data_IF_421069097883
#
_entry.id   IF_421069097883
#
_cell.length_a   1.000
_cell.length_b   1.000
_cell.length_c   1.000
_cell.angle_alpha   90.00
_cell.angle_beta   90.00
_cell.angle_gamma   90.00
#
_symmetry.space_group_name_H-M   'P 1'
#
loop_
_entity.id
_entity.type
_entity.pdbx_description
1 polymer ?
#
# COMPACT_ATOMS: atom_id res chain seq x y z
N UNK A 1 -19.43 17.45 6.96
CA UNK A 1 -18.84 16.44 5.68
C UNK A 1 -17.72 16.91 4.98
N UNK A 2 -16.41 16.66 5.46
CA UNK A 2 -15.73 16.76 4.77
C UNK A 2 -15.13 16.44 3.36
N UNK A 3 -15.27 17.53 2.83
CA UNK A 3 -15.09 17.23 0.80
C UNK A 3 -13.58 17.58 0.20
N UNK A 4 -13.30 18.47 0.91
CA UNK A 4 -11.53 18.50 0.28
C UNK A 4 -10.28 17.79 1.22
N UNK A 5 -9.72 17.44 0.47
CA UNK A 5 -8.91 16.82 0.41
C UNK A 5 -7.11 17.15 1.71
N UNK A 6 -7.27 18.29 1.45
CA UNK A 6 -6.58 18.87 1.95
C UNK A 6 -6.74 18.91 3.29
N UNK A 7 -8.58 18.79 3.81
CA UNK A 7 -8.71 18.88 5.60
C UNK A 7 -9.07 17.63 5.50
N UNK A 8 -8.54 16.38 5.06
CA UNK A 8 -8.27 14.83 5.84
C UNK A 8 -6.73 15.08 6.24
N UNK A 9 -7.47 14.17 7.90
CA UNK A 9 -6.47 14.04 8.81
C UNK A 9 -6.74 12.44 9.20
N UNK A 10 -5.84 12.27 10.13
CA UNK A 10 -6.39 10.98 11.06
C UNK A 10 -7.34 11.40 12.34
N UNK A 11 -6.79 12.34 12.67
CA UNK A 11 -8.32 12.44 13.72
C UNK A 11 -9.59 12.89 13.20
N UNK A 12 -9.96 13.18 11.79
CA UNK A 12 -11.33 13.77 11.67
C UNK A 12 -11.74 12.67 10.67
N UNK A 13 -10.95 11.17 10.70
CA UNK A 13 -11.29 10.15 10.14
C UNK A 13 -12.93 9.60 10.49
N UNK A 14 -13.76 9.12 9.72
CA UNK A 14 -14.82 8.81 10.03
C UNK A 14 -14.82 7.41 10.71
N UNK A 15 -15.61 7.92 12.18
CA UNK A 15 -15.73 6.68 13.11
C UNK A 15 -16.61 5.59 12.94
N UNK A 16 -16.90 4.98 11.82
CA UNK A 16 -17.98 4.15 11.67
C UNK A 16 -17.35 2.72 12.34
N UNK A 17 -18.21 1.96 12.81
CA UNK A 17 -17.60 0.56 12.94
C UNK A 17 -16.65 -0.26 12.14
N UNK A 18 -17.13 0.08 11.21
CA UNK A 18 -16.52 -1.24 10.07
C UNK A 18 -15.42 -0.61 9.54
N UNK A 19 -14.95 0.25 9.91
CA UNK A 19 -13.49 1.52 9.37
C UNK A 19 -12.77 1.59 10.73
N UNK A 20 -13.33 1.22 11.51
CA UNK A 20 -12.46 1.26 12.59
C UNK A 20 -10.97 0.47 12.97
N UNK A 21 -11.35 -0.78 12.49
CA UNK A 21 -10.45 -1.65 12.96
C UNK A 21 -9.04 -0.97 11.48
N UNK A 22 -9.15 -0.62 10.33
CA UNK A 22 -8.49 -0.33 9.60
C UNK A 22 -7.86 1.05 10.11
N UNK A 23 -9.06 1.88 10.48
CA UNK A 23 -8.01 3.53 11.31
C UNK A 23 -7.23 2.80 12.45
N UNK A 24 -7.49 2.19 13.39
CA UNK A 24 -6.38 1.82 14.67
C UNK A 24 -5.40 1.18 14.09
N UNK A 25 -4.96 0.20 12.94
CA UNK A 25 -4.32 -0.50 12.11
C UNK A 25 -2.88 0.77 11.91
N UNK A 26 -3.84 1.41 10.71
CA UNK A 26 -2.93 2.56 9.98
C UNK A 26 -2.37 3.63 11.32
N UNK A 27 -3.25 4.11 12.23
CA UNK A 27 -2.43 4.19 13.60
C UNK A 27 -1.54 4.33 14.03
N UNK A 28 -1.61 2.68 14.28
CA UNK A 28 -0.53 2.07 15.02
C UNK A 28 1.34 1.91 14.23
N UNK A 29 0.81 1.60 12.82
CA UNK A 29 1.68 2.33 12.22
C UNK A 29 2.25 3.77 12.08
N UNK A 30 1.34 4.13 12.16
CA UNK A 30 1.87 5.84 11.63
C UNK A 30 2.86 6.03 13.03
N UNK A 31 2.76 5.83 14.00
CA UNK A 31 3.25 6.23 15.40
C UNK A 31 4.40 5.33 15.66
N UNK A 32 4.87 4.16 14.84
CA UNK A 32 5.75 3.05 15.05
C UNK A 32 6.40 2.35 13.58
N UNK A 33 6.35 3.18 12.20
CA UNK A 33 6.31 2.41 10.95
C UNK A 33 7.42 1.58 10.86
N UNK A 34 8.56 1.78 11.85
CA UNK A 34 9.29 0.05 11.90
C UNK A 34 9.17 -0.90 12.65
N UNK A 35 8.36 -1.26 13.21
CA UNK A 35 7.27 -2.24 13.56
C UNK A 35 6.84 -2.69 13.01
N UNK A 36 6.15 -2.13 11.45
CA UNK A 36 5.78 -2.86 10.35
C UNK A 36 6.08 -3.35 9.21
N UNK A 37 6.11 -4.50 8.57
CA UNK A 37 7.12 -5.02 7.22
C UNK A 37 5.79 -4.86 5.92
N UNK A 38 4.69 -4.99 6.47
CA UNK A 38 3.34 -5.06 5.52
C UNK A 38 2.24 -5.11 6.43
N UNK A 39 1.32 -4.23 5.84
CA UNK A 39 -0.30 -3.86 6.28
C UNK A 39 -0.81 -4.15 4.93
N UNK A 40 -1.76 -4.74 5.27
CA UNK A 40 -3.21 -4.68 4.15
C UNK A 40 -4.31 -4.31 4.45
N UNK A 41 -4.93 -3.55 3.80
CA UNK A 41 -5.94 -2.84 4.08
C UNK A 41 -7.04 -2.80 2.99
N UNK A 42 -8.13 -3.52 3.10
CA UNK A 42 -8.98 -2.93 2.05
C UNK A 42 -10.29 -2.22 3.05
N UNK A 43 -10.45 -0.98 1.79
CA UNK A 43 -11.65 -0.38 2.23
C UNK A 43 -12.34 0.29 0.75
N UNK A 44 -13.64 1.06 1.13
CA UNK A 44 -13.99 1.38 -0.22
C UNK A 44 -13.77 2.66 -0.54
N UNK A 45 -13.52 3.51 -1.82
CA UNK A 45 -12.93 4.28 -2.04
C UNK A 45 -13.00 5.64 -0.98
N UNK A 46 -13.93 5.96 -0.78
CA UNK A 46 -14.27 7.14 -0.06
C UNK A 46 -13.12 7.17 1.71
N UNK A 47 -13.29 6.53 2.28
CA UNK A 47 -12.85 6.24 3.14
C UNK A 47 -11.09 5.80 3.40
N UNK A 48 -11.01 4.95 2.16
CA UNK A 48 -9.01 4.70 1.49
C UNK A 48 -8.64 6.28 0.97
N UNK A 49 -9.78 7.16 0.64
CA UNK A 49 -8.66 8.28 -0.06
C UNK A 49 -8.85 9.39 1.52
N UNK A 50 -9.38 8.99 2.38
CA UNK A 50 -9.38 10.19 3.63
C UNK A 50 -7.72 10.02 4.78
N UNK A 51 -8.06 7.64 4.59
CA UNK A 51 -6.94 7.56 5.11
C UNK A 51 -5.31 7.93 4.49
N UNK A 52 -5.11 7.84 3.17
CA UNK A 52 -4.12 8.34 2.35
C UNK A 52 -3.47 9.68 2.91
N UNK A 53 -5.01 10.45 2.54
CA UNK A 53 -4.61 11.86 2.56
C UNK A 53 -4.08 12.18 3.69
N UNK A 54 -4.83 11.81 5.44
CA UNK A 54 -4.33 11.73 6.57
C UNK A 54 -2.58 11.26 6.92
N UNK A 55 -2.80 10.09 6.33
CA UNK A 55 -1.33 9.57 6.07
C UNK A 55 -0.18 10.62 5.77
N UNK A 56 -0.46 11.46 4.60
CA UNK A 56 0.29 11.90 3.78
C UNK A 56 0.64 13.75 4.70
N UNK A 57 -1.04 14.23 4.91
CA UNK A 57 -0.77 14.95 6.52
C UNK A 57 -0.06 14.43 7.26
N UNK A 58 0.13 13.42 7.56
CA UNK A 58 0.63 12.85 9.19
C UNK A 58 2.47 13.11 9.02
N UNK A 59 2.75 12.39 7.88
CA UNK A 59 4.11 12.65 7.16
C UNK A 59 4.52 13.55 6.44
N UNK A 60 3.83 14.35 5.86
CA UNK A 60 4.13 15.80 5.33
C UNK A 60 5.96 16.28 5.98
N UNK A 61 6.36 16.23 6.64
CA UNK A 61 7.74 16.64 6.63
C UNK A 61 8.27 15.15 6.58
N UNK A 62 8.08 14.07 6.44
CA UNK A 62 8.97 12.54 6.11
C UNK A 62 9.65 12.73 4.54
N UNK A 63 10.99 12.57 4.03
CA UNK A 63 10.86 12.48 3.09
C UNK A 63 11.42 11.33 2.38
N UNK A 64 11.00 10.11 3.19
CA UNK A 64 11.67 8.60 3.29
C UNK A 64 10.39 7.63 2.73
N UNK A 65 9.18 8.51 2.64
CA UNK A 65 7.86 7.92 2.26
C UNK A 65 7.64 8.03 0.49
N UNK A 66 6.74 7.36 0.10
CA UNK A 66 6.14 7.37 -1.40
C UNK A 66 5.12 6.36 -1.24
N UNK A 67 3.79 6.65 -2.07
CA UNK A 67 3.04 6.55 -2.13
C UNK A 67 2.36 6.44 -3.75
N UNK A 68 1.78 5.66 -4.31
CA UNK A 68 1.12 5.35 -6.00
C UNK A 68 0.20 4.50 -6.04
N UNK A 69 -0.23 4.67 -6.74
CA UNK A 69 -1.31 3.87 -7.18
C UNK A 69 -0.46 2.76 -8.26
N UNK A 70 -1.18 1.21 -7.27
CA UNK A 70 -0.43 0.11 -8.54
C UNK A 70 -0.45 0.02 -10.35
N UNK A 71 -1.75 0.84 -10.58
CA UNK A 71 -2.06 1.43 -11.93
C UNK A 71 -0.56 2.35 -12.33
N UNK A 72 -0.49 3.21 -11.74
CA UNK A 72 0.84 4.75 -11.94
C UNK A 72 1.89 3.18 -11.83
N UNK A 73 2.20 2.90 -11.05
CA UNK A 73 3.40 2.00 -11.12
C UNK A 73 3.54 1.11 -12.17
N UNK A 74 2.79 0.58 -12.71
CA UNK A 74 3.25 -0.90 -13.35
C UNK A 74 2.62 0.28 -15.38
N UNK A 75 2.23 1.29 -15.35
CA UNK A 75 2.49 2.26 -16.56
C UNK A 75 4.49 2.42 -16.54
N UNK A 76 4.55 2.70 -15.25
CA UNK A 76 5.50 3.33 -15.13
C UNK A 76 6.61 2.47 -15.63
N UNK A 77 6.58 1.46 -15.62
CA UNK A 77 7.07 0.49 -15.56
C UNK A 77 7.64 -0.25 -17.01
N UNK A 78 6.26 -0.30 -17.88
CA UNK A 78 6.15 -0.62 -19.08
C UNK A 78 6.76 0.29 -20.03
N UNK A 79 7.35 1.73 -19.50
CA UNK A 79 7.46 2.76 -20.11
C UNK A 79 9.70 2.42 -19.80
N UNK A 80 9.26 2.32 -18.63
CA UNK A 80 10.72 2.10 -18.13
C UNK A 80 11.86 0.91 -18.79
N UNK A 81 11.13 -0.15 -19.29
CA UNK A 81 11.23 -1.60 -20.23
C UNK A 81 11.68 -0.86 -21.45
N UNK A 82 10.18 -0.53 -22.26
CA UNK A 82 10.26 0.12 -23.05
C UNK A 82 11.79 0.95 -23.35
N UNK A 83 12.45 1.95 -22.45
CA UNK A 83 13.41 3.06 -22.85
C UNK A 83 14.81 1.99 -22.38
N UNK A 84 14.52 1.12 -21.46
CA UNK A 84 15.68 0.60 -20.99
C UNK A 84 16.04 0.67 -19.60
N UNK A 85 15.42 1.48 -19.27
CA UNK A 85 15.63 2.14 -17.97
C UNK A 85 15.06 1.58 -16.29
N UNK A 86 14.68 0.13 -16.41
CA UNK A 86 14.29 -0.57 -15.29
C UNK A 86 15.67 -0.45 -14.27
N UNK A 87 17.18 0.19 -14.44
CA UNK A 87 17.49 0.12 -13.25
C UNK A 87 17.41 1.78 -12.39
N UNK A 88 17.31 2.50 -13.14
CA UNK A 88 16.77 4.26 -12.60
C UNK A 88 15.58 4.09 -11.83
N UNK A 89 14.64 2.89 -12.55
CA UNK A 89 12.99 3.18 -11.95
C UNK A 89 13.19 2.26 -10.41
N UNK A 90 13.68 0.89 -10.61
CA UNK A 90 13.21 0.12 -9.30
C UNK A 90 13.75 0.77 -8.27
N UNK A 91 14.65 1.48 -7.56
CA UNK A 91 14.94 2.26 -6.21
C UNK A 91 14.06 2.76 -6.18
N UNK A 92 13.59 3.49 -6.99
CA UNK A 92 12.92 4.32 -6.71
C UNK A 92 11.19 4.27 -5.79
N UNK A 93 10.89 2.99 -6.05
CA UNK A 93 10.09 2.39 -5.09
C UNK A 93 10.95 1.15 -4.06
N UNK A 94 11.97 0.49 -4.78
CA UNK A 94 12.77 -0.59 -3.54
C UNK A 94 13.16 0.19 -2.28
N UNK A 95 13.98 1.45 -2.31
CA UNK A 95 14.78 2.31 -1.57
C UNK A 95 14.00 3.08 -0.75
N UNK A 96 13.00 3.34 -0.68
CA UNK A 96 12.21 4.05 0.35
C UNK A 96 11.98 3.44 1.54
N UNK A 97 11.93 4.06 2.65
CA UNK A 97 11.74 2.97 4.25
C UNK A 97 10.04 2.98 3.95
N UNK A 98 8.97 3.51 3.34
CA UNK A 98 7.98 3.46 3.34
C UNK A 98 7.16 3.48 2.21
N UNK A 99 6.38 3.00 1.92
CA UNK A 99 5.65 2.70 0.57
C UNK A 99 4.25 2.22 0.80
N UNK A 100 3.26 2.96 0.21
CA UNK A 100 1.85 2.78 0.21
C UNK A 100 1.96 2.59 -1.54
N UNK A 101 0.94 1.08 -1.39
CA UNK A 101 0.36 0.84 -2.76
C UNK A 101 -0.88 1.01 -3.45
N UNK A 102 -1.46 1.58 -3.42
CA UNK A 102 -3.07 2.03 -3.82
C UNK A 102 -4.29 1.05 -4.72
N UNK A 103 -4.99 0.57 -4.90
CA UNK A 103 -5.88 -0.01 -6.23
C UNK A 103 -5.04 -1.73 -6.14
N UNK A 104 -4.90 -2.15 -5.36
CA UNK A 104 -4.40 -3.79 -5.79
C UNK A 104 -5.14 -4.60 -6.69
N UNK A 105 -6.36 -4.16 -6.85
CA UNK A 105 -7.64 -4.94 -7.30
C UNK A 105 -7.08 -4.58 -9.02
N UNK A 106 -6.17 -3.58 -9.18
CA UNK A 106 -6.13 -3.68 -10.59
C UNK A 106 -5.29 -4.65 -11.72
N UNK A 107 -4.54 -5.80 -10.50
CA UNK A 107 -3.80 -6.46 -10.90
C UNK A 107 -4.56 -7.57 -11.02
N UNK A 108 -6.20 -8.12 -10.70
CA UNK A 108 -6.78 -8.99 -10.68
C UNK A 108 -6.91 -10.09 -12.03
N UNK A 109 -6.59 -10.98 -11.93
CA UNK A 109 -6.45 -11.99 -13.62
C UNK A 109 -4.99 -11.79 -14.02
N UNK A 110 -3.97 -10.67 -13.68
CA UNK A 110 -3.10 -10.14 -14.94
C UNK A 110 -1.54 -10.99 -13.93
N UNK A 111 -1.33 -12.10 -14.23
CA UNK A 111 -0.36 -12.41 -13.49
C UNK A 111 0.88 -11.65 -14.00
N UNK A 112 1.12 -11.49 -14.91
CA UNK A 112 2.65 -10.87 -15.00
C UNK A 112 2.59 -9.96 -14.23
N UNK A 113 1.66 -8.87 -14.33
CA UNK A 113 1.89 -7.60 -13.80
C UNK A 113 1.36 -8.44 -11.60
N UNK A 114 1.51 -9.06 -11.47
CA UNK A 114 1.19 -9.70 -10.17
C UNK A 114 3.11 -10.13 -9.60
N UNK A 115 3.15 -11.41 -10.79
CA UNK A 115 4.67 -11.33 -10.19
C UNK A 115 5.57 -9.91 -9.70
N UNK A 116 5.23 -8.93 -10.53
CA UNK A 116 6.12 -8.31 -10.88
C UNK A 116 6.02 -7.38 -8.95
N UNK A 117 4.68 -7.14 -8.70
CA UNK A 117 4.09 -6.34 -7.71
C UNK A 117 5.21 -7.60 -6.53
N UNK A 118 4.56 -8.72 -6.45
CA UNK A 118 5.10 -10.20 -5.51
C UNK A 118 6.82 -9.47 -5.17
N UNK A 119 7.40 -8.95 -6.37
CA UNK A 119 8.66 -9.61 -6.31
C UNK A 119 9.18 -8.16 -5.55
N UNK A 120 8.62 -6.58 -6.14
CA UNK A 120 8.72 -5.59 -5.28
C UNK A 120 8.31 -5.46 -3.47
N UNK A 121 7.23 -6.13 -3.58
CA UNK A 121 7.48 -6.39 -1.95
C UNK A 121 8.00 -7.15 -1.01
N UNK A 122 8.22 -8.20 -1.62
CA UNK A 122 9.51 -9.47 -1.58
C UNK A 122 10.91 -8.73 -0.78
N UNK A 123 11.07 -8.02 -2.39
CA UNK A 123 12.46 -7.40 -2.35
C UNK A 123 12.51 -6.29 -0.74
N UNK A 124 11.28 -5.82 -0.87
CA UNK A 124 11.05 -4.89 0.46
C UNK A 124 11.51 -5.20 1.94
N UNK A 125 9.98 -6.20 2.27
CA UNK A 125 10.37 -7.10 3.03
C UNK A 125 12.13 -7.77 3.69
N UNK A 126 12.33 -8.41 2.68
CA UNK A 126 14.21 -8.59 3.00
C UNK A 126 15.18 -7.31 3.15
N UNK A 127 14.75 -6.29 2.48
CA UNK A 127 15.34 -4.91 3.05
C UNK A 127 14.93 -4.32 4.73
N UNK A 128 13.99 -4.91 5.54
CA UNK A 128 13.83 -4.98 5.72
C UNK A 128 12.75 -3.13 5.77
N UNK A 129 11.91 -3.21 5.28
CA UNK A 129 11.21 -1.85 4.40
C UNK A 129 10.05 -2.27 5.01
N UNK A 130 9.19 -0.79 5.19
CA UNK A 130 7.55 -1.43 5.75
C UNK A 130 6.57 -0.94 4.28
N UNK A 131 5.40 -1.52 3.58
CA UNK A 131 4.95 -1.52 2.74
C UNK A 131 3.34 -1.49 3.14
N UNK A 132 2.65 -0.69 2.66
CA UNK A 132 1.32 -0.57 2.98
C UNK A 132 0.50 -1.14 1.55
N UNK A 133 -0.28 -2.26 1.50
CA UNK A 133 -1.22 -2.17 0.28
C UNK A 133 -2.61 -1.87 0.36
N UNK A 134 -3.36 -1.29 -0.37
CA UNK A 134 -4.55 -0.61 -0.27
C UNK A 134 -5.30 -1.68 -1.22
N UNK A 135 -6.47 -1.57 -1.28
CA UNK A 135 -7.70 -2.27 -1.73
C UNK A 135 -8.85 -2.21 -1.51
N UNK A 136 -9.79 -1.89 -2.57
CA UNK A 136 -11.06 -1.76 -2.49
C UNK A 136 -11.64 -2.84 -1.68
N UNK A 137 -11.55 -4.33 -1.41
CA UNK A 137 -11.78 -5.48 -0.71
C UNK A 137 -11.05 -5.85 0.12
N UNK A 138 -11.59 -6.78 1.03
CA UNK A 138 -10.56 -7.46 1.77
C UNK A 138 -10.08 -8.60 0.89
N UNK A 139 -9.09 -8.98 1.85
CA UNK A 139 -8.20 -9.99 0.81
C UNK A 139 -8.58 -10.94 0.40
N UNK A 140 -9.53 -11.77 1.49
CA UNK A 140 -10.28 -12.88 1.09
C UNK A 140 -10.88 -12.73 0.05
N UNK A 141 -11.59 -11.45 -0.21
CA UNK A 141 -12.40 -11.62 -1.47
C UNK A 141 -11.47 -11.57 -2.88
N UNK A 142 -10.49 -11.76 -2.88
CA UNK A 142 -9.54 -11.69 -3.88
C UNK A 142 -8.80 -13.26 -3.95
N UNK A 143 -8.81 -14.29 -3.44
CA UNK A 143 -8.32 -15.10 -3.20
C UNK A 143 -8.30 -16.01 -4.61
N UNK A 144 -9.61 -15.57 -5.71
CA UNK A 144 -9.27 -16.85 -6.78
C UNK A 144 -8.92 -15.40 -8.05
N UNK A 145 -8.37 -14.51 -7.60
CA UNK A 145 -8.07 -13.29 -8.62
C UNK A 145 -6.48 -13.00 -8.38
N UNK A 146 -6.20 -13.50 -7.43
CA UNK A 146 -4.63 -13.31 -7.21
C UNK A 146 -3.99 -14.83 -7.11
N UNK A 147 -2.73 -14.61 -7.92
CA UNK A 147 -1.74 -15.94 -7.56
C UNK A 147 -1.35 -16.02 -6.01
N UNK A 148 -1.59 -17.55 -5.84
CA UNK A 148 -1.35 -18.24 -4.76
C UNK A 148 -0.33 -17.74 -4.26
N UNK A 149 1.30 -17.18 -4.74
CA UNK A 149 2.31 -16.69 -4.27
C UNK A 149 2.02 -15.09 -3.99
N UNK A 150 1.14 -14.04 -4.57
CA UNK A 150 1.09 -12.88 -3.96
C UNK A 150 0.24 -13.18 -2.73
N UNK A 151 -1.15 -13.75 -3.11
CA UNK A 151 -1.89 -13.82 -2.07
C UNK A 151 -1.69 -14.15 -0.60
N UNK A 152 -0.82 -15.25 -0.69
CA UNK A 152 0.26 -15.58 0.78
C UNK A 152 1.39 -14.82 1.13
N UNK A 153 1.93 -14.43 0.62
CA UNK A 153 2.73 -12.94 0.82
C UNK A 153 1.66 -11.50 1.43
N UNK A 154 0.73 -11.31 1.21
CA UNK A 154 -0.54 -10.30 1.38
C UNK A 154 -0.64 -10.97 2.64
N UNK A 155 -1.37 -11.86 2.87
CA UNK A 155 -1.85 -12.51 4.19
C UNK A 155 -0.41 -11.83 5.46
N UNK A 156 0.48 -11.52 5.41
CA UNK A 156 1.21 -11.34 6.29
C UNK A 156 0.81 -9.69 6.67
N UNK A 157 0.33 -9.39 5.76
CA UNK A 157 -0.38 -7.44 5.84
C UNK A 157 -1.42 -7.75 6.87
N UNK A 158 -1.92 -8.79 7.33
CA UNK A 158 -3.14 -8.98 8.36
C UNK A 158 -2.96 -9.31 9.59
N UNK A 159 -2.02 -9.14 9.94
CA UNK A 159 -1.38 -9.56 11.39
C UNK A 159 -0.87 -8.54 11.82
N UNK A 160 -0.43 -8.42 13.07
CA UNK A 160 0.55 -7.51 13.45
C UNK A 160 1.72 -8.32 13.72
N UNK A 161 3.31 -7.67 12.85
CA UNK A 161 4.45 -8.17 13.12
C UNK A 161 5.17 -7.66 13.94
N UNK A 162 4.52 -7.00 15.20
CA UNK A 162 5.80 -5.89 15.75
C UNK A 162 6.30 -6.97 16.60
N UNK A 163 6.53 -8.26 16.85
CA UNK A 163 7.51 -8.82 17.50
C UNK A 163 9.35 -8.69 16.77
#
# INVERSE_FOLDING_TARGET
MITRVEDMTMENFPLEEEYHEAWVRVKALLDAPDRFRLLYVGLPSAPRLHLKHGMANYWKDRTDWVHCSIYAYTEELVRAIEKAQTFEFRPKYEEPQILLLDDLEVVCGKEATQEEIWLLIKRRLEAGKTTIVFSEYQLYQLRLTLTDQLFSLLTLGLTDQAD
#
